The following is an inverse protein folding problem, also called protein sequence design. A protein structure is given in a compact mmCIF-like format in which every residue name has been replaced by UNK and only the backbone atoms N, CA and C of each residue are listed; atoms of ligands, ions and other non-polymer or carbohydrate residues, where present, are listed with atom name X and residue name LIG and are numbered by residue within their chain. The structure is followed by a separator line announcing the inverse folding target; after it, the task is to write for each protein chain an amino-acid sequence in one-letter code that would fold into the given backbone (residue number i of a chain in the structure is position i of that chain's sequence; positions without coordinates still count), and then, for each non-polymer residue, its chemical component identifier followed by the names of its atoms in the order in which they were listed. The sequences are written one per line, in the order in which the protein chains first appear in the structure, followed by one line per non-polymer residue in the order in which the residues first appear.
data_IF_280120275356
#
_entry.id   IF_280120275356
#
_cell.length_a   1.000
_cell.length_b   1.000
_cell.length_c   1.000
_cell.angle_alpha   90.00
_cell.angle_beta   90.00
_cell.angle_gamma   90.00
#
_symmetry.space_group_name_H-M   'P 1'
#
loop_
_entity.id
_entity.type
_entity.pdbx_description
1 polymer ?
#
# COMPACT_ATOMS: atom_id res chain seq x y z
N UNK A 1 39.24 -14.90 12.90
CA UNK A 1 37.82 -14.60 13.33
C UNK A 1 37.13 -13.68 12.39
N UNK A 2 36.35 -14.49 11.62
CA UNK A 2 35.12 -13.69 10.57
C UNK A 2 34.79 -12.42 10.47
N UNK A 3 35.24 -11.00 10.44
CA UNK A 3 34.38 -9.68 10.27
C UNK A 3 33.44 -10.07 9.82
N UNK A 4 33.31 -10.85 8.17
CA UNK A 4 32.11 -10.87 7.15
C UNK A 4 30.63 -11.58 8.11
N UNK A 5 30.94 -12.22 9.18
CA UNK A 5 29.78 -12.80 9.70
C UNK A 5 28.99 -11.79 10.74
N UNK A 6 29.21 -11.26 11.32
CA UNK A 6 28.95 -9.59 11.99
C UNK A 6 28.38 -8.61 10.93
N UNK A 7 28.79 -8.64 9.74
CA UNK A 7 27.98 -7.60 9.07
C UNK A 7 26.92 -8.05 8.67
N UNK A 8 26.52 -9.34 8.35
CA UNK A 8 25.32 -9.88 8.16
C UNK A 8 24.60 -10.08 9.09
N UNK A 9 24.33 -9.87 10.41
CA UNK A 9 24.10 -9.95 11.54
C UNK A 9 23.18 -8.30 12.02
N UNK A 10 24.01 -7.29 11.44
CA UNK A 10 23.22 -5.94 11.58
C UNK A 10 22.72 -5.66 10.48
N UNK A 11 23.16 -6.12 9.14
CA UNK A 11 22.16 -5.31 8.16
C UNK A 11 21.43 -6.71 7.18
N UNK A 12 20.48 -7.37 7.77
CA UNK A 12 19.75 -8.59 7.39
C UNK A 12 19.77 -8.59 5.83
N UNK A 13 19.97 -9.44 4.70
CA UNK A 13 19.99 -9.91 3.82
C UNK A 13 19.33 -8.97 3.17
N UNK A 14 19.41 -8.11 2.08
CA UNK A 14 18.65 -7.76 1.07
C UNK A 14 17.87 -8.58 0.29
N UNK A 15 16.64 -8.57 0.60
CA UNK A 15 15.44 -9.51 0.05
C UNK A 15 15.86 -9.54 -1.33
N UNK A 16 16.64 -9.78 -2.27
CA UNK A 16 16.73 -10.09 -3.75
C UNK A 16 15.48 -10.30 -4.06
N UNK A 17 14.33 -9.55 -4.48
CA UNK A 17 13.02 -9.52 -4.92
C UNK A 17 13.50 -10.25 -6.52
N UNK A 18 13.50 -11.36 -6.49
CA UNK A 18 13.46 -12.02 -7.60
C UNK A 18 14.04 -11.11 -9.24
N UNK A 19 15.21 -11.81 -9.55
CA UNK A 19 15.85 -10.71 -10.76
C UNK A 19 14.98 -11.02 -12.06
N UNK A 20 13.72 -10.72 -12.92
CA UNK A 20 13.58 -10.99 -13.85
C UNK A 20 14.40 -10.89 -15.16
N UNK A 21 14.34 -11.68 -15.60
CA UNK A 21 15.29 -11.83 -17.14
C UNK A 21 14.62 -11.09 -18.18
N UNK A 22 13.06 -11.11 -18.01
CA UNK A 22 12.23 -10.77 -19.46
C UNK A 22 10.77 -9.87 -18.64
N UNK A 23 10.57 -9.18 -19.65
CA UNK A 23 9.25 -8.54 -19.05
C UNK A 23 8.68 -8.59 -20.47
N UNK A 24 7.18 -8.41 -20.78
CA UNK A 24 6.23 -8.83 -21.89
C UNK A 24 4.86 -7.97 -21.48
N UNK A 25 4.54 -6.99 -22.70
CA UNK A 25 3.14 -6.02 -22.55
C UNK A 25 2.46 -7.12 -23.44
N UNK A 26 1.10 -7.00 -22.60
CA UNK A 26 -0.40 -7.59 -23.13
C UNK A 26 -1.62 -7.00 -22.65
N UNK A 27 -2.73 -7.18 -23.54
CA UNK A 27 -3.68 -6.63 -23.55
C UNK A 27 -4.17 -6.81 -21.46
N UNK A 28 -4.89 -6.06 -21.11
CA UNK A 28 -5.33 -6.91 -20.20
C UNK A 28 -7.52 -6.80 -20.22
N UNK A 29 -7.36 -8.32 -19.66
CA UNK A 29 -9.43 -8.37 -19.38
C UNK A 29 -9.83 -7.37 -18.50
N UNK A 30 -11.24 -7.63 -18.35
CA UNK A 30 -11.69 -6.90 -17.56
C UNK A 30 -11.93 -7.33 -15.88
N UNK A 31 -11.51 -8.91 -16.07
CA UNK A 31 -11.31 -9.21 -14.92
C UNK A 31 -10.00 -9.55 -14.29
N UNK A 32 -8.72 -8.88 -14.92
CA UNK A 32 -7.41 -8.99 -14.55
C UNK A 32 -7.58 -7.01 -14.32
N UNK A 33 -7.88 -6.89 -14.93
CA UNK A 33 -8.37 -5.13 -14.33
C UNK A 33 -9.14 -5.00 -13.17
N UNK A 34 -10.18 -5.42 -12.70
CA UNK A 34 -10.71 -5.92 -10.90
C UNK A 34 -9.85 -6.91 -10.31
N UNK A 35 -9.03 -7.93 -10.60
CA UNK A 35 -7.99 -8.36 -9.64
C UNK A 35 -6.98 -7.42 -9.01
N UNK A 36 -6.51 -6.35 -9.84
CA UNK A 36 -5.70 -5.38 -9.46
C UNK A 36 -6.06 -4.75 -8.25
N UNK A 37 -7.90 -4.74 -9.04
CA UNK A 37 -8.42 -3.00 -7.61
C UNK A 37 -8.56 -3.47 -6.17
N UNK A 38 -8.29 -2.95 -5.46
CA UNK A 38 -8.63 -3.25 -3.72
C UNK A 38 -9.81 -2.99 -3.73
N UNK A 39 -10.94 -1.87 -4.49
CA UNK A 39 -11.88 -0.86 -4.12
C UNK A 39 -12.52 -0.57 -5.63
N UNK A 40 -14.07 -0.22 -5.58
CA UNK A 40 -14.46 0.40 -6.65
C UNK A 40 -14.86 2.17 -5.83
N UNK A 41 -14.42 2.80 -6.98
CA UNK A 41 -14.87 4.44 -6.32
C UNK A 41 -15.85 4.57 -7.01
N UNK A 42 -17.21 5.07 -6.09
CA UNK A 42 -18.56 5.52 -7.25
C UNK A 42 -18.28 6.58 -7.19
N UNK A 43 -17.80 7.65 -6.33
CA UNK A 43 -17.76 9.22 -5.66
C UNK A 43 -16.96 10.20 -7.03
N UNK A 44 -17.09 11.12 -7.55
CA UNK A 44 -15.79 11.89 -8.40
C UNK A 44 -15.17 13.18 -7.24
N UNK A 45 -15.73 12.36 -5.62
CA UNK A 45 -14.82 13.74 -4.63
C UNK A 45 -14.27 13.48 -4.11
N UNK A 46 -13.05 14.38 -3.72
CA UNK A 46 -11.52 13.93 -3.39
C UNK A 46 -11.50 13.76 -2.24
N UNK A 47 -11.13 15.41 -1.65
CA UNK A 47 -10.74 15.62 0.01
C UNK A 47 -12.01 16.69 0.43
N UNK A 48 -12.41 16.39 1.87
CA UNK A 48 -13.31 17.64 2.08
C UNK A 48 -12.44 19.10 2.33
N UNK A 49 -13.13 20.02 1.91
CA UNK A 49 -12.58 21.31 2.20
C UNK A 49 -12.14 21.75 3.44
N UNK A 50 -12.77 21.54 4.62
CA UNK A 50 -12.61 21.90 5.80
C UNK A 50 -11.47 20.79 6.20
N UNK A 51 -11.65 19.67 6.52
CA UNK A 51 -10.82 18.99 7.21
C UNK A 51 -9.69 18.21 7.03
N UNK A 52 -9.48 18.48 5.36
CA UNK A 52 -8.68 17.98 4.42
C UNK A 52 -8.70 16.00 4.59
N UNK A 53 -10.25 15.92 4.99
CA UNK A 53 -10.01 14.37 5.10
C UNK A 53 -10.64 13.87 3.83
N UNK A 54 -9.98 12.62 3.15
CA UNK A 54 -10.41 11.84 1.88
C UNK A 54 -11.63 11.87 1.95
N UNK A 55 -12.38 11.98 1.48
CA UNK A 55 -14.47 11.65 1.11
C UNK A 55 -14.16 9.85 0.89
N UNK A 56 -15.60 9.07 1.55
CA UNK A 56 -15.64 7.98 1.80
C UNK A 56 -16.46 7.77 0.37
N UNK A 57 -15.72 6.89 -0.71
CA UNK A 57 -15.76 6.18 -1.66
C UNK A 57 -15.49 7.40 -2.98
N UNK A 58 -14.67 8.32 -2.61
CA UNK A 58 -13.70 9.46 -3.37
C UNK A 58 -12.73 8.42 -4.22
N UNK A 59 -12.14 9.57 -4.59
CA UNK A 59 -10.53 9.22 -5.57
C UNK A 59 -9.73 9.06 -4.38
N UNK A 60 -9.94 9.61 -3.42
CA UNK A 60 -8.56 9.02 -2.49
C UNK A 60 -8.85 8.68 -1.22
N UNK A 61 -9.90 7.78 -1.29
CA UNK A 61 -10.45 6.75 0.05
C UNK A 61 -9.77 5.75 0.44
N UNK A 62 -9.72 6.22 1.70
CA UNK A 62 -8.85 5.15 2.63
C UNK A 62 -8.93 4.11 2.85
N UNK A 63 -9.71 3.29 2.27
CA UNK A 63 -10.40 1.54 2.22
C UNK A 63 -10.15 1.38 1.32
N UNK A 64 -10.29 2.23 0.02
CA UNK A 64 -9.49 1.45 -1.32
C UNK A 64 -7.80 1.42 -1.66
N UNK A 65 -7.52 3.39 -0.95
CA UNK A 65 -6.04 2.79 -1.07
C UNK A 65 -5.04 2.47 0.17
N UNK A 66 -5.62 2.99 1.09
CA UNK A 66 -4.87 2.66 2.45
C UNK A 66 -5.07 4.12 3.27
N UNK A 67 -4.28 3.50 4.39
CA UNK A 67 -4.97 4.82 5.52
C UNK A 67 -3.55 6.30 4.78
N UNK A 68 -4.10 6.98 5.46
CA UNK A 68 -3.33 8.60 4.89
C UNK A 68 -1.95 8.47 6.50
N UNK A 69 -2.09 7.96 7.45
CA UNK A 69 -1.39 7.82 8.63
C UNK A 69 -0.73 6.39 8.65
N UNK A 70 0.48 6.15 9.11
CA UNK A 70 0.53 5.16 9.40
C UNK A 70 0.44 4.14 10.84
N UNK A 71 -0.33 3.22 10.36
CA UNK A 71 -0.65 2.07 11.77
C UNK A 71 -1.88 2.89 12.66
N UNK A 72 -2.83 4.07 11.23
CA UNK A 72 -4.21 4.88 11.89
C UNK A 72 -4.93 4.79 11.14
N UNK A 73 -6.35 4.23 11.46
CA UNK A 73 -7.31 4.03 10.96
C UNK A 73 -8.53 5.53 10.60
N UNK A 74 -9.05 5.36 9.55
CA UNK A 74 -9.39 7.01 9.17
C UNK A 74 -10.44 7.33 10.31
N UNK A 75 -11.07 6.45 11.09
CA UNK A 75 -11.50 6.83 12.65
C UNK A 75 -11.50 7.52 13.15
N UNK A 76 -9.90 7.26 13.50
CA UNK A 76 -9.47 7.50 14.80
C UNK A 76 -8.85 6.20 15.69
N UNK A 77 -10.05 5.11 15.71
CA UNK A 77 -10.30 4.15 17.01
C UNK A 77 -8.86 3.23 17.00
N UNK A 78 -8.44 3.04 15.71
CA UNK A 78 -7.46 2.04 16.12
C UNK A 78 -5.99 2.82 15.68
N UNK A 79 -5.02 2.97 16.74
CA UNK A 79 -3.77 3.76 16.18
C UNK A 79 -3.15 2.74 17.11
N UNK A 80 -1.42 3.14 16.42
CA UNK A 80 -0.25 2.69 16.85
C UNK A 80 -0.18 1.38 16.34
N UNK A 81 0.94 0.48 16.45
CA UNK A 81 1.28 -0.57 16.12
C UNK A 81 0.87 -1.85 16.30
N UNK A 82 0.33 -1.70 18.17
CA UNK A 82 -0.55 -2.63 18.51
C UNK A 82 -1.34 -3.24 18.07
N UNK A 83 -2.04 -2.58 17.24
CA UNK A 83 -3.21 -2.65 16.08
C UNK A 83 -3.01 -2.99 14.51
N UNK A 84 -1.97 -3.53 14.30
CA UNK A 84 -1.27 -3.89 13.21
C UNK A 84 -1.88 -4.87 12.60
#
# INVERSE_FOLDING_TARGET
MNADASLKEIFGEPQHGEEFDYVSICIASADRTRSWSSGEVKNPETINYRTFKPEKGGLFCERIFGPTRDWECACGKYKRIKHK
#
